data_IF_671685397538
#
_entry.id   IF_671685397538
#
_cell.length_a   1.000
_cell.length_b   1.000
_cell.length_c   1.000
_cell.angle_alpha   90.00
_cell.angle_beta   90.00
_cell.angle_gamma   90.00
#
_symmetry.space_group_name_H-M   'P 1'
#
loop_
_entity.id
_entity.type
_entity.pdbx_description
1 polymer ?
#
# COMPACT_ATOMS: atom_id res chain seq x y z
N UNK A 1 24.94 23.23 29.62
CA UNK A 1 23.98 22.70 27.98
C UNK A 1 24.60 21.83 26.99
N UNK A 2 24.44 21.49 27.11
CA UNK A 2 24.67 19.75 26.08
C UNK A 2 23.38 19.03 25.81
N UNK A 3 23.31 19.19 24.09
CA UNK A 3 21.94 18.89 23.86
C UNK A 3 22.59 17.83 22.81
N UNK A 4 21.82 16.80 23.55
CA UNK A 4 21.88 15.23 23.23
C UNK A 4 21.12 15.45 21.53
N UNK A 5 21.94 15.17 20.49
CA UNK A 5 21.23 14.77 19.13
C UNK A 5 21.16 13.50 19.06
N UNK A 6 19.67 12.91 18.77
CA UNK A 6 18.83 11.46 18.52
C UNK A 6 19.15 11.59 17.34
N UNK A 7 19.85 10.66 16.70
CA UNK A 7 20.38 9.90 15.28
C UNK A 7 19.07 9.13 15.25
N UNK A 8 18.13 10.12 14.30
CA UNK A 8 16.84 9.32 13.64
C UNK A 8 17.54 8.65 12.55
N UNK A 9 17.38 7.21 12.19
CA UNK A 9 17.22 6.74 10.94
C UNK A 9 16.15 6.45 10.34
N UNK A 10 16.33 7.38 9.80
CA UNK A 10 14.91 6.95 8.39
C UNK A 10 15.42 6.18 7.16
N UNK A 11 14.86 5.09 7.02
CA UNK A 11 14.80 4.65 5.73
C UNK A 11 13.63 3.92 5.38
N UNK A 12 12.80 4.58 4.71
CA UNK A 12 11.70 4.69 4.17
C UNK A 12 11.38 5.55 3.41
N UNK A 13 11.23 5.16 1.80
CA UNK A 13 11.04 6.39 0.64
C UNK A 13 9.48 6.80 0.80
N UNK A 14 9.58 7.86 0.63
CA UNK A 14 7.89 8.51 0.61
C UNK A 14 7.81 8.57 -0.92
N UNK A 15 7.10 8.06 -0.96
CA UNK A 15 5.83 7.69 -2.90
C UNK A 15 4.95 8.87 -2.49
N UNK A 16 5.41 10.51 -2.79
CA UNK A 16 4.50 11.04 -2.83
C UNK A 16 3.29 11.27 -4.18
N UNK A 17 2.04 10.66 -3.60
CA UNK A 17 1.39 10.91 -4.57
C UNK A 17 0.12 11.73 -4.05
N UNK A 18 0.58 13.16 -4.77
CA UNK A 18 -0.95 14.27 -4.35
C UNK A 18 -2.14 14.22 -5.10
N UNK A 19 -2.80 13.42 -4.92
CA UNK A 19 -4.24 13.36 -5.04
C UNK A 19 -4.72 15.27 -4.49
N UNK A 20 -5.50 16.02 -5.10
CA UNK A 20 -5.91 16.73 -5.02
C UNK A 20 -7.63 16.96 -4.67
N UNK A 21 -8.01 16.40 -4.40
CA UNK A 21 -9.81 16.04 -4.06
C UNK A 21 -9.76 16.57 -2.86
N UNK A 22 -10.35 17.99 -2.91
CA UNK A 22 -11.38 18.50 -1.65
C UNK A 22 -12.11 17.80 -0.86
N UNK A 23 -11.70 17.00 0.13
CA UNK A 23 -12.64 16.31 0.87
C UNK A 23 -13.27 17.16 2.08
N UNK A 24 -14.20 17.76 1.95
CA UNK A 24 -15.26 18.78 3.04
C UNK A 24 -15.10 17.57 4.14
N UNK A 25 -14.75 17.55 5.37
CA UNK A 25 -14.17 16.85 6.14
C UNK A 25 -16.12 16.27 7.14
N UNK A 26 -16.18 15.07 6.38
CA UNK A 26 -17.54 14.21 6.65
C UNK A 26 -17.77 14.25 8.64
N UNK A 27 -18.62 14.96 9.04
CA UNK A 27 -18.79 15.15 10.77
C UNK A 27 -18.54 13.31 10.77
N UNK A 28 -17.56 13.00 11.70
CA UNK A 28 -17.29 11.45 12.25
C UNK A 28 -19.04 11.03 12.67
N UNK A 29 -19.53 10.52 11.64
CA UNK A 29 -21.09 9.67 12.25
C UNK A 29 -20.99 9.04 13.16
N UNK A 30 -22.57 9.12 14.39
CA UNK A 30 -22.65 8.12 15.38
C UNK A 30 -21.34 6.85 14.89
N UNK A 31 -20.30 6.72 15.77
CA UNK A 31 -19.13 5.90 15.96
C UNK A 31 -20.16 4.75 16.43
N UNK A 32 -20.81 3.41 15.27
CA UNK A 32 -21.61 2.67 16.36
C UNK A 32 -20.06 1.84 17.41
N UNK A 33 -20.80 1.93 18.84
CA UNK A 33 -19.44 1.76 19.86
C UNK A 33 -19.68 0.18 19.95
N UNK A 34 -20.25 -0.69 18.65
CA UNK A 34 -20.34 -2.00 18.40
C UNK A 34 -19.25 -2.43 17.23
N UNK A 35 -18.27 -1.55 16.89
CA UNK A 35 -17.34 -1.74 16.03
C UNK A 35 -15.80 -1.08 15.93
N UNK A 36 -15.51 -1.12 17.37
CA UNK A 36 -14.85 -0.39 17.57
C UNK A 36 -14.02 -1.74 18.35
N UNK A 37 -12.64 -1.66 17.43
CA UNK A 37 -11.64 -3.05 17.98
C UNK A 37 -10.28 -2.56 18.56
N UNK A 38 -9.82 -2.79 19.36
CA UNK A 38 -8.21 -2.27 19.79
C UNK A 38 -7.45 -3.45 18.61
N UNK A 39 -7.77 -4.56 18.19
CA UNK A 39 -7.21 -5.75 17.39
C UNK A 39 -8.45 -5.85 15.93
N UNK A 40 -7.88 -5.62 14.75
CA UNK A 40 -8.49 -6.09 13.21
C UNK A 40 -7.18 -7.50 13.16
N UNK A 41 -8.10 -8.79 12.76
CA UNK A 41 -7.37 -9.75 12.41
C UNK A 41 -8.58 -10.11 11.07
N UNK A 42 -8.21 -10.75 10.20
CA UNK A 42 -9.09 -11.36 8.70
C UNK A 42 -7.43 -11.74 7.75
N UNK A 43 -8.51 -12.37 6.78
CA UNK A 43 -7.55 -12.91 5.45
C UNK A 43 -6.75 -14.36 6.11
N UNK A 44 -6.36 -14.98 5.10
CA UNK A 44 -5.61 -16.32 5.72
C UNK A 44 -4.22 -15.81 5.65
N UNK A 45 -3.17 -16.15 6.09
CA UNK A 45 -1.36 -15.86 5.92
C UNK A 45 -1.52 -16.59 4.70
N UNK A 46 -0.71 -15.37 3.57
CA UNK A 46 0.13 -16.59 2.65
C UNK A 46 1.38 -17.34 2.88
N UNK A 47 2.10 -17.82 2.26
CA UNK A 47 3.41 -18.62 2.24
C UNK A 47 4.49 -17.34 3.07
N UNK A 48 5.62 -17.27 3.97
CA UNK A 48 6.02 -16.29 4.30
C UNK A 48 7.41 -16.11 2.92
N UNK A 49 7.33 -16.70 2.36
CA UNK A 49 8.49 -16.91 0.98
C UNK A 49 7.95 -15.06 0.51
N UNK A 50 6.44 -15.35 0.29
CA UNK A 50 6.25 -14.48 -0.81
C UNK A 50 6.01 -12.99 -0.45
N UNK A 51 5.86 -12.84 1.03
CA UNK A 51 5.83 -11.64 1.72
C UNK A 51 6.73 -9.93 1.47
N UNK A 52 8.45 -10.87 0.88
CA UNK A 52 8.81 -9.89 0.05
C UNK A 52 8.46 -9.41 -1.27
N UNK A 53 8.07 -10.38 -1.98
CA UNK A 53 7.34 -9.69 -3.05
C UNK A 53 5.64 -9.10 -3.34
N UNK A 54 5.31 -9.70 -2.40
CA UNK A 54 3.82 -8.58 -2.00
C UNK A 54 4.19 -7.06 -1.28
N UNK A 55 5.23 -7.10 -0.54
CA UNK A 55 5.81 -6.05 0.08
C UNK A 55 6.26 -4.97 -0.64
N UNK A 56 7.09 -5.55 -2.01
CA UNK A 56 7.50 -4.52 -3.26
C UNK A 56 7.01 -4.56 -4.62
N UNK A 57 5.29 -5.10 -4.12
CA UNK A 57 4.02 -5.21 -6.07
C UNK A 57 4.14 -4.44 -6.61
N UNK A 58 4.34 -3.00 -6.03
CA UNK A 58 4.47 -1.89 -6.65
C UNK A 58 5.70 -1.16 -7.20
N UNK A 59 6.92 -2.17 -7.13
CA UNK A 59 8.36 -1.69 -7.19
C UNK A 59 9.33 -2.08 -7.82
N UNK A 60 8.90 -2.12 -9.40
CA UNK A 60 9.10 -2.71 -10.88
C UNK A 60 11.01 -3.27 -10.39
N UNK A 61 11.72 -2.31 -10.11
CA UNK A 61 13.45 -2.36 -9.64
C UNK A 61 13.73 -3.43 -8.34
N UNK A 62 12.68 -3.22 -7.41
CA UNK A 62 12.74 -3.90 -6.44
C UNK A 62 12.55 -5.70 -6.47
N UNK A 63 11.78 -5.48 -7.46
CA UNK A 63 10.90 -7.00 -8.00
C UNK A 63 12.11 -7.52 -8.31
N UNK A 64 12.42 -7.16 -9.69
CA UNK A 64 13.69 -7.43 -10.62
C UNK A 64 15.05 -8.07 -9.69
N UNK A 65 15.41 -7.22 -8.46
CA UNK A 65 16.33 -7.34 -7.74
C UNK A 65 15.68 -8.86 -7.09
N UNK A 66 15.01 -9.19 -6.24
CA UNK A 66 14.41 -10.04 -5.97
C UNK A 66 14.42 -12.01 -6.87
N UNK A 67 14.02 -11.24 -7.92
CA UNK A 67 13.63 -12.32 -8.88
C UNK A 67 15.32 -12.64 -9.96
N UNK A 68 16.25 -11.81 -9.47
CA UNK A 68 17.77 -11.91 -10.05
C UNK A 68 17.88 -11.43 -11.34
N UNK A 69 16.82 -10.55 -11.90
CA UNK A 69 16.50 -10.12 -13.21
C UNK A 69 17.35 -8.61 -13.36
N UNK A 70 17.47 -8.79 -14.56
CA UNK A 70 18.84 -7.52 -14.97
C UNK A 70 17.72 -6.64 -15.05
N UNK A 71 17.42 -5.22 -14.43
CA UNK A 71 16.57 -4.20 -14.38
C UNK A 71 16.75 -3.66 -15.49
N UNK A 72 15.85 -3.45 -16.68
CA UNK A 72 15.87 -2.32 -17.86
C UNK A 72 15.03 -1.38 -17.82
N UNK A 73 15.13 -0.43 -17.61
CA UNK A 73 14.88 0.86 -17.15
C UNK A 73 14.73 2.18 -18.22
N UNK A 74 13.70 1.93 -18.68
CA UNK A 74 12.88 3.64 -19.18
C UNK A 74 13.34 3.85 -20.52
N UNK A 75 13.98 3.15 -21.53
CA UNK A 75 14.13 3.22 -22.86
C UNK A 75 12.37 3.84 -23.70
N UNK A 76 11.64 2.86 -23.01
CA UNK A 76 10.10 2.73 -23.60
C UNK A 76 9.51 3.43 -22.26
N UNK A 77 9.12 2.76 -21.47
CA UNK A 77 8.39 2.97 -20.38
C UNK A 77 8.63 3.87 -20.02
N UNK A 78 7.59 4.93 -18.75
CA UNK A 78 7.53 5.86 -18.17
C UNK A 78 8.42 5.32 -17.02
N UNK A 79 9.35 5.90 -16.46
CA UNK A 79 10.25 5.57 -15.44
C UNK A 79 10.90 7.41 -14.73
N UNK A 80 9.99 7.64 -14.35
CA UNK A 80 10.26 9.08 -13.53
C UNK A 80 10.93 10.08 -15.10
N UNK A 81 10.87 10.24 -16.64
CA UNK A 81 10.92 10.84 -17.15
C UNK A 81 10.07 11.25 -18.14
N UNK A 82 9.30 12.68 -18.68
CA UNK A 82 8.70 13.14 -19.00
C UNK A 82 8.02 12.83 -20.41
N UNK A 83 8.73 11.81 -21.25
CA UNK A 83 8.35 11.57 -22.72
C UNK A 83 8.40 9.70 -22.80
N UNK A 84 7.85 9.47 -21.70
CA UNK A 84 7.96 8.05 -22.27
C UNK A 84 5.95 7.70 -21.89
N UNK A 85 5.92 6.32 -22.18
CA UNK A 85 4.34 5.83 -22.20
C UNK A 85 4.35 5.19 -21.04
N UNK A 86 3.03 5.56 -20.66
CA UNK A 86 2.50 5.42 -19.47
C UNK A 86 1.76 3.90 -19.47
N UNK A 87 1.50 3.43 -18.14
CA UNK A 87 1.28 2.13 -18.16
C UNK A 87 -0.01 1.69 -17.30
N UNK A 88 -0.76 0.49 -17.36
CA UNK A 88 -1.41 0.28 -16.37
C UNK A 88 -0.61 -1.06 -15.51
N UNK A 89 -0.90 -0.32 -14.52
CA UNK A 89 -0.02 -1.55 -13.33
C UNK A 89 -1.08 -2.89 -13.29
N UNK A 90 -0.53 -4.03 -12.80
CA UNK A 90 -1.54 -4.75 -12.73
C UNK A 90 -0.64 -5.60 -11.04
N UNK A 91 -1.43 -5.31 -10.44
CA UNK A 91 -0.59 -5.19 -8.80
C UNK A 91 -1.37 -5.19 -7.46
N UNK A 92 -1.21 -5.81 -6.40
CA UNK A 92 -1.90 -5.95 -5.21
C UNK A 92 -3.16 -6.95 -5.44
N UNK A 93 -4.27 -6.95 -4.15
CA UNK A 93 -5.53 -7.82 -4.36
C UNK A 93 -6.11 -7.52 -6.13
N UNK A 94 -6.25 -8.87 -6.66
CA UNK A 94 -7.52 -8.69 -7.50
C UNK A 94 -8.51 -9.84 -7.29
N UNK A 95 -9.53 -9.82 -7.81
CA UNK A 95 -10.76 -10.84 -7.08
C UNK A 95 -10.64 -11.86 -8.81
N UNK A 96 -10.55 -12.96 -8.04
CA UNK A 96 -10.75 -14.27 -9.19
C UNK A 96 -11.83 -14.05 -10.42
N UNK A 97 -11.18 -14.39 -11.35
CA UNK A 97 -12.10 -14.64 -12.71
C UNK A 97 -12.35 -13.10 -12.97
N UNK A 98 -12.05 -11.87 -12.55
CA UNK A 98 -12.66 -10.38 -12.66
C UNK A 98 -11.59 -10.31 -14.24
N UNK A 99 -11.90 -9.36 -14.63
CA UNK A 99 -10.90 -8.46 -16.22
C UNK A 99 -10.74 -7.51 -15.64
N UNK A 100 -9.22 -7.48 -16.37
CA UNK A 100 -8.35 -6.44 -16.07
C UNK A 100 -8.03 -6.14 -17.09
N UNK A 101 -8.64 -4.22 -17.91
CA UNK A 101 -7.60 -3.49 -19.11
C UNK A 101 -6.41 -3.39 -19.08
N UNK A 102 -5.43 -3.79 -19.88
CA UNK A 102 -4.02 -3.70 -20.20
C UNK A 102 -3.78 -2.17 -20.98
N UNK A 103 -3.85 -0.79 -20.93
CA UNK A 103 -3.62 0.07 -21.40
C UNK A 103 -2.60 0.91 -21.16
N UNK A 104 -1.86 1.33 -22.34
CA UNK A 104 -0.82 2.59 -22.28
C UNK A 104 -1.42 3.91 -22.79
N UNK A 105 -0.31 4.78 -22.07
CA UNK A 105 -0.90 5.89 -22.44
C UNK A 105 0.45 7.34 -22.52
N UNK A 106 0.09 7.62 -23.32
CA UNK A 106 0.93 8.89 -24.33
C UNK A 106 1.27 9.94 -23.10
N UNK A 107 2.44 10.29 -22.69
CA UNK A 107 2.92 10.80 -21.71
C UNK A 107 3.84 11.86 -22.29
N UNK A 108 3.59 13.27 -21.88
CA UNK A 108 4.25 14.46 -23.01
C UNK A 108 3.95 14.64 -23.95
N UNK A 109 4.87 15.37 -25.19
CA UNK A 109 4.65 15.60 -25.97
C UNK A 109 5.55 14.88 -27.37
N UNK A 110 6.32 14.27 -26.77
CA UNK A 110 6.87 13.25 -28.02
C UNK A 110 6.02 12.36 -27.98
N UNK A 111 5.80 11.60 -29.22
CA UNK A 111 5.13 10.38 -29.74
C UNK A 111 5.96 8.83 -29.46
N UNK A 112 6.29 8.47 -29.07
CA UNK A 112 7.24 7.19 -29.02
C UNK A 112 7.22 6.25 -30.26
N UNK A 113 8.69 5.79 -30.49
CA UNK A 113 8.68 5.24 -31.59
C UNK A 113 8.02 3.78 -31.53
N UNK A 114 6.83 3.14 -32.75
CA UNK A 114 6.33 1.97 -32.24
C UNK A 114 7.39 0.98 -32.19
N UNK A 115 6.95 0.02 -30.99
CA UNK A 115 7.41 -1.22 -30.69
C UNK A 115 6.65 -2.34 -30.56
N UNK A 116 7.30 -3.46 -30.60
CA UNK A 116 6.41 -4.87 -29.89
C UNK A 116 6.76 -4.55 -28.76
N UNK A 117 4.98 -4.94 -28.22
CA UNK A 117 4.66 -4.95 -26.60
C UNK A 117 4.23 -6.39 -26.25
N UNK A 118 4.86 -6.93 -25.10
CA UNK A 118 4.31 -8.39 -24.79
C UNK A 118 4.07 -8.14 -22.87
N UNK A 119 2.76 -8.87 -22.73
CA UNK A 119 2.04 -8.87 -21.90
C UNK A 119 2.15 -10.61 -21.10
N UNK A 120 2.53 -10.72 -20.02
CA UNK A 120 2.67 -11.74 -19.10
C UNK A 120 2.27 -12.30 -18.17
N UNK A 121 1.40 -12.84 -17.36
CA UNK A 121 1.03 -13.24 -16.12
C UNK A 121 1.84 -14.47 -16.03
N UNK A 122 2.38 -15.11 -15.04
CA UNK A 122 3.30 -16.45 -14.42
C UNK A 122 2.61 -16.34 -12.93
N UNK A 123 2.43 -17.79 -12.73
CA UNK A 123 2.38 -17.90 -11.40
C UNK A 123 4.09 -18.26 -10.43
N UNK A 124 4.01 -17.43 -9.45
CA UNK A 124 4.85 -17.52 -8.75
C UNK A 124 4.84 -18.91 -7.79
N UNK A 125 5.70 -19.49 -7.79
CA UNK A 125 5.77 -21.00 -6.39
C UNK A 125 6.87 -20.58 -5.68
N UNK A 126 6.03 -20.88 -4.27
CA UNK A 126 7.05 -20.96 -3.30
C UNK A 126 8.33 -21.95 -2.99
N UNK A 127 9.13 -21.79 -2.27
CA UNK A 127 10.05 -22.73 -1.97
C UNK A 127 10.96 -22.42 -1.21
N UNK A 128 12.00 -22.99 -1.11
CA UNK A 128 13.68 -22.51 -0.51
C UNK A 128 13.79 -20.86 -1.06
N UNK A 129 13.53 -20.62 -2.44
CA UNK A 129 13.25 -19.38 -2.82
C UNK A 129 12.33 -19.89 -4.04
N UNK A 130 11.49 -18.21 -3.79
CA UNK A 130 10.12 -18.07 -5.25
C UNK A 130 11.33 -18.20 -6.11
N UNK A 131 10.45 -18.73 -6.69
CA UNK A 131 10.49 -18.99 -8.29
C UNK A 131 9.31 -18.67 -9.36
N UNK A 132 9.58 -18.09 -10.42
CA UNK A 132 8.39 -18.21 -11.38
C UNK A 132 7.42 -19.74 -12.20
N UNK A 133 6.93 -19.84 -11.72
CA UNK A 133 6.43 -20.79 -12.52
C UNK A 133 5.57 -21.00 -13.40
N UNK A 134 4.13 -22.03 -13.98
CA UNK A 134 3.75 -22.01 -15.08
C UNK A 134 3.23 -20.00 -15.69
N UNK A 135 3.46 -20.01 -16.75
CA UNK A 135 2.87 -19.15 -17.43
C UNK A 135 1.66 -19.15 -18.11
N UNK A 136 0.84 -18.23 -17.07
CA UNK A 136 -0.78 -18.55 -17.45
C UNK A 136 -1.70 -17.71 -18.54
N UNK A 137 -0.51 -16.90 -18.58
CA UNK A 137 -0.93 -15.54 -20.03
C UNK A 137 -0.09 -14.73 -20.61
N UNK A 138 -0.11 -15.06 -22.00
CA UNK A 138 0.76 -14.81 -22.61
C UNK A 138 0.22 -13.49 -24.13
N UNK A 139 0.63 -12.50 -24.37
CA UNK A 139 0.04 -11.78 -25.28
C UNK A 139 1.25 -10.86 -26.04
N UNK A 140 1.37 -10.67 -27.26
CA UNK A 140 2.00 -10.36 -28.15
C UNK A 140 1.35 -9.38 -29.06
N UNK A 141 1.55 -7.77 -29.14
CA UNK A 141 1.41 -6.71 -29.77
C UNK A 141 2.18 -6.38 -30.83
N UNK A 142 2.28 -6.39 -32.43
CA UNK A 142 3.54 -5.87 -33.16
C UNK A 142 3.02 -4.38 -33.34
N UNK A 143 3.81 -3.34 -33.63
CA UNK A 143 3.77 -2.29 -33.95
C UNK A 143 2.53 -1.66 -32.90
N UNK A 144 3.04 -1.41 -31.67
CA UNK A 144 2.01 -0.56 -30.92
C UNK A 144 2.51 0.82 -30.98
N UNK A 145 1.32 1.81 -31.20
CA UNK A 145 1.62 3.30 -31.75
C UNK A 145 0.48 3.79 -30.84
N UNK A 146 0.92 4.54 -29.66
CA UNK A 146 0.55 5.43 -28.44
C UNK A 146 0.55 6.92 -28.89
N UNK A 147 -0.94 7.27 -29.58
CA UNK A 147 -0.63 8.45 -29.42
C UNK A 147 -1.65 8.93 -28.37
N UNK A 148 -2.55 8.66 -27.85
CA UNK A 148 -3.36 8.90 -26.15
C UNK A 148 -3.26 8.01 -25.32
N UNK A 149 -4.52 7.13 -25.61
CA UNK A 149 -4.52 5.80 -24.55
C UNK A 149 -4.79 4.83 -26.04
N UNK A 150 -4.32 4.11 -25.39
CA UNK A 150 -4.00 2.69 -26.01
C UNK A 150 -4.25 1.61 -25.45
N UNK A 151 -5.77 0.17 -25.79
CA UNK A 151 -5.86 -0.14 -25.20
C UNK A 151 -5.40 -1.37 -25.54
N UNK A 152 -4.30 -2.51 -25.19
CA UNK A 152 -3.52 -2.88 -25.24
C UNK A 152 -4.08 -4.58 -25.21
N UNK A 153 -4.38 -5.19 -24.48
CA UNK A 153 -5.34 -6.28 -24.22
C UNK A 153 -6.29 -6.13 -22.85
N UNK A 154 -6.86 -7.21 -22.73
CA UNK A 154 -7.59 -7.44 -21.41
C UNK A 154 -7.33 -8.78 -21.29
N UNK A 155 -6.85 -8.83 -19.68
CA UNK A 155 -6.74 -9.79 -18.87
C UNK A 155 -7.48 -10.77 -18.25
N UNK A 156 -7.59 -11.76 -17.65
CA UNK A 156 -8.71 -12.34 -16.84
C UNK A 156 -7.67 -13.09 -15.93
N UNK A 157 -8.26 -12.51 -14.63
CA UNK A 157 -7.64 -13.12 -13.24
C UNK A 157 -7.47 -14.46 -12.84
N UNK A 158 -6.33 -15.06 -12.30
CA UNK A 158 -6.51 -16.70 -12.57
C UNK A 158 -7.52 -17.03 -11.11
N UNK A 159 -8.43 -18.22 -11.94
CA UNK A 159 -9.20 -18.48 -10.59
C UNK A 159 -8.12 -19.40 -9.20
N UNK A 160 -7.31 -20.09 -9.74
CA UNK A 160 -6.29 -21.25 -9.12
C UNK A 160 -6.18 -19.74 -8.22
N UNK A 161 -6.23 -20.09 -6.61
CA UNK A 161 -5.33 -19.45 -5.63
C UNK A 161 -3.87 -19.12 -5.99
N UNK A 162 -3.59 -18.21 -5.81
CA UNK A 162 -2.06 -17.70 -5.79
C UNK A 162 -1.78 -16.59 -5.86
N UNK A 163 -0.30 -16.15 -5.91
CA UNK A 163 0.95 -15.20 -6.23
C UNK A 163 1.06 -14.99 -7.50
N UNK A 164 1.05 -14.05 -8.06
CA UNK A 164 1.60 -13.57 -9.83
C UNK A 164 2.25 -12.68 -9.81
N UNK A 165 3.26 -13.14 -10.57
CA UNK A 165 4.02 -12.23 -11.45
C UNK A 165 3.72 -11.32 -12.96
N UNK A 166 3.49 -10.30 -12.71
CA UNK A 166 3.28 -9.39 -14.28
C UNK A 166 4.41 -8.85 -14.68
N UNK A 167 4.53 -9.08 -15.99
CA UNK A 167 5.33 -8.65 -17.03
C UNK A 167 5.08 -7.74 -18.14
N UNK A 168 5.38 -6.38 -18.34
CA UNK A 168 4.79 -5.34 -19.51
C UNK A 168 6.71 -5.32 -20.32
N UNK A 169 6.72 -5.60 -21.44
CA UNK A 169 8.06 -5.82 -22.01
C UNK A 169 7.97 -5.54 -23.54
N UNK A 170 8.55 -4.19 -23.78
CA UNK A 170 9.04 -3.59 -25.01
C UNK A 170 9.86 -4.31 -25.74
N UNK A 171 9.91 -5.03 -26.72
CA UNK A 171 10.64 -5.94 -27.83
C UNK A 171 11.04 -5.50 -29.07
N UNK A 172 12.48 -5.46 -29.39
CA UNK A 172 13.06 -5.39 -30.23
C UNK A 172 11.90 -6.17 -31.81
N UNK A 173 12.21 -5.88 -32.93
CA UNK A 173 11.92 -6.56 -33.95
C UNK A 173 12.38 -7.93 -34.42
N UNK A 174 13.52 -8.12 -33.79
CA UNK A 174 14.16 -9.52 -33.53
C UNK A 174 13.63 -10.71 -32.26
N UNK A 175 13.40 -9.52 -31.41
CA UNK A 175 12.36 -10.18 -30.26
C UNK A 175 12.79 -10.23 -28.65
N UNK A 176 14.47 -9.45 -28.98
CA UNK A 176 14.72 -8.75 -27.51
C UNK A 176 14.37 -7.75 -26.75
N UNK A 177 14.15 -8.17 -25.28
CA UNK A 177 13.67 -7.19 -24.56
C UNK A 177 14.57 -6.09 -24.51
N UNK A 178 13.97 -4.85 -24.47
CA UNK A 178 14.61 -3.40 -24.59
C UNK A 178 13.94 -2.61 -23.45
N UNK A 179 12.68 -3.20 -22.57
CA UNK A 179 12.18 -2.18 -21.71
C UNK A 179 11.47 -2.91 -20.79
N UNK A 180 11.17 -3.19 -19.51
CA UNK A 180 10.40 -4.36 -18.85
C UNK A 180 9.76 -3.43 -17.39
N UNK A 181 8.59 -3.62 -17.22
CA UNK A 181 7.86 -3.58 -15.67
C UNK A 181 7.14 -4.67 -15.46
N UNK A 182 7.82 -4.34 -14.02
CA UNK A 182 6.83 -5.94 -13.50
C UNK A 182 6.50 -5.57 -12.20
N UNK A 183 5.17 -5.97 -12.02
CA UNK A 183 4.59 -6.02 -10.45
C UNK A 183 4.20 -7.51 -10.14
N UNK A 184 3.46 -7.26 -8.79
CA UNK A 184 3.19 -8.39 -8.19
C UNK A 184 1.60 -8.60 -8.01
N UNK A 185 0.90 -9.25 -8.41
CA UNK A 185 -0.48 -9.47 -8.03
C UNK A 185 -0.99 -10.62 -7.20
N UNK A 186 -1.80 -10.84 -6.25
CA UNK A 186 -2.57 -11.82 -6.15
C UNK A 186 -3.76 -12.16 -5.60
N UNK A 187 -4.78 -13.07 -5.50
CA UNK A 187 -5.98 -13.42 -6.41
C UNK A 187 -6.96 -14.13 -4.63
N UNK A 188 -5.53 -14.14 -3.51
CA UNK A 188 -6.21 -14.39 -2.31
C UNK A 188 -5.97 -13.02 -0.96
N UNK A 189 -6.85 -12.85 -0.30
CA UNK A 189 -6.61 -11.94 0.42
C UNK A 189 -5.60 -11.86 1.20
N UNK A 190 -4.48 -11.63 1.78
CA UNK A 190 -3.38 -11.69 2.27
C UNK A 190 -4.11 -11.71 4.21
N UNK A 191 -2.88 -11.78 5.31
CA UNK A 191 -3.84 -11.68 6.04
C UNK A 191 -3.58 -10.35 7.13
N UNK A 192 -4.48 -9.79 7.62
CA UNK A 192 -4.72 -8.38 7.96
C UNK A 192 -4.26 -8.56 9.35
N UNK A 193 -3.93 -8.24 10.54
CA UNK A 193 -3.85 -7.79 11.10
C UNK A 193 -3.10 -6.79 11.95
N UNK A 194 -4.07 -6.32 12.86
CA UNK A 194 -3.45 -4.65 12.93
C UNK A 194 -4.09 -4.55 14.30
N UNK A 195 -2.85 -4.21 15.23
CA UNK A 195 -3.36 -3.61 17.15
C UNK A 195 -3.11 -1.94 16.92
N UNK A 196 -3.87 -1.61 17.53
CA UNK A 196 -3.84 -0.17 17.85
C UNK A 196 -3.48 -0.67 19.80
N UNK A 197 -2.77 0.70 20.19
CA UNK A 197 -2.23 0.51 21.78
C UNK A 197 -2.12 2.09 21.82
N UNK A 198 -1.96 2.25 23.12
CA UNK A 198 -1.13 3.45 23.77
C UNK A 198 -0.79 3.72 24.83
N UNK A 199 0.90 3.92 24.41
CA UNK A 199 2.05 3.01 25.66
C UNK A 199 1.83 4.90 26.82
N UNK A 200 1.66 4.74 28.14
CA UNK A 200 1.55 6.06 29.13
C UNK A 200 1.93 5.54 30.22
N UNK A 201 3.19 5.34 30.90
CA UNK A 201 3.37 5.52 32.16
C UNK A 201 3.09 6.60 33.26
N UNK A 202 4.03 7.60 33.28
CA UNK A 202 4.29 8.81 33.62
C UNK A 202 4.29 9.99 33.53
N UNK A 203 3.68 11.25 32.99
CA UNK A 203 4.26 12.27 32.65
C UNK A 203 3.19 13.10 32.30
N UNK A 204 3.68 14.40 30.97
CA UNK A 204 3.25 14.78 30.19
C UNK A 204 2.51 14.45 28.62
N UNK A 205 3.25 13.08 28.20
CA UNK A 205 3.40 12.92 26.51
C UNK A 205 3.11 11.28 26.93
N UNK A 206 2.32 10.71 25.79
CA UNK A 206 2.09 9.24 26.01
C UNK A 206 1.97 8.82 24.32
N UNK A 207 2.23 8.33 23.79
CA UNK A 207 2.68 7.69 22.63
C UNK A 207 1.25 6.68 22.16
N UNK A 208 0.49 7.12 20.77
CA UNK A 208 -0.18 5.60 20.44
C UNK A 208 0.94 5.17 19.17
N UNK A 209 0.71 3.72 19.03
CA UNK A 209 1.57 2.91 18.33
C UNK A 209 0.40 2.45 17.93
N UNK A 210 0.68 1.39 16.63
CA UNK A 210 -0.13 1.21 15.55
C UNK A 210 0.65 -0.28 14.98
N UNK A 211 0.37 -1.26 14.98
CA UNK A 211 1.22 -2.24 14.61
C UNK A 211 0.57 -3.03 13.68
N UNK A 212 1.36 -3.15 12.50
CA UNK A 212 0.70 -4.21 11.17
C UNK A 212 1.42 -5.47 11.19
N UNK A 213 0.94 -6.51 12.01
CA UNK A 213 1.56 -8.30 12.14
C UNK A 213 0.67 -8.95 10.98
N UNK A 214 0.13 -8.25 9.96
CA UNK A 214 -0.56 -8.76 8.65
C UNK A 214 0.49 -8.75 7.59
N UNK A 215 0.14 -9.46 6.72
CA UNK A 215 1.06 -9.51 5.24
C UNK A 215 0.30 -8.10 4.48
N UNK A 216 -0.63 -7.44 4.74
CA UNK A 216 -0.95 -6.29 3.62
C UNK A 216 -0.91 -5.35 3.71
N UNK A 217 -0.13 -4.09 3.53
CA UNK A 217 -0.19 -2.85 3.67
C UNK A 217 -1.04 -2.20 3.96
N UNK A 218 -1.20 -0.94 4.64
CA UNK A 218 -2.25 -0.15 5.32
C UNK A 218 -2.19 1.14 5.22
N UNK A 219 -2.60 1.81 5.28
CA UNK A 219 -2.74 3.32 5.07
C UNK A 219 -3.48 4.11 5.57
N UNK A 220 -3.32 5.10 6.98
CA UNK A 220 -3.49 6.09 7.59
C UNK A 220 -3.41 7.85 7.67
N UNK A 221 -4.36 8.23 7.97
CA UNK A 221 -3.67 9.94 8.62
C UNK A 221 -3.05 10.15 9.60
N UNK A 222 -2.36 11.17 10.34
CA UNK A 222 -1.82 11.48 11.57
C UNK A 222 -2.96 12.14 12.40
N UNK A 223 -3.83 12.08 11.66
CA UNK A 223 -5.24 12.21 12.59
C UNK A 223 -5.61 11.41 13.44
N UNK A 224 -6.56 11.83 14.35
CA UNK A 224 -7.07 10.72 15.86
C UNK A 224 -7.97 11.84 16.76
N UNK A 225 -9.12 10.79 16.61
CA UNK A 225 -10.06 11.42 17.90
C UNK A 225 -9.50 11.04 18.91
N UNK A 226 -10.23 11.97 20.40
CA UNK A 226 -9.60 11.90 21.87
C UNK A 226 -10.97 11.59 22.63
N UNK A 227 -11.51 10.55 23.13
CA UNK A 227 -12.72 10.19 23.69
C UNK A 227 -12.27 10.04 25.28
N UNK A 228 -12.84 10.72 26.35
CA UNK A 228 -12.94 10.05 27.76
C UNK A 228 -14.48 9.59 28.15
N UNK A 229 -14.28 9.01 28.84
CA UNK A 229 -15.42 7.72 29.05
C UNK A 229 -16.08 8.80 30.42
N UNK A 230 -17.19 9.35 30.63
CA UNK A 230 -17.69 10.14 31.46
C UNK A 230 -18.87 9.53 31.64
N UNK A 231 -19.89 9.31 32.90
CA UNK A 231 -20.93 8.86 33.69
C UNK A 231 -21.76 7.44 32.21
N UNK A 232 -20.70 6.96 31.89
CA UNK A 232 -21.00 4.96 31.05
C UNK A 232 -20.97 5.57 29.78
N UNK A 233 -20.82 6.91 29.23
CA UNK A 233 -20.88 7.33 27.86
C UNK A 233 -19.11 7.52 27.47
N UNK A 234 -18.30 7.47 25.93
CA UNK A 234 -17.62 7.72 25.58
C UNK A 234 -18.06 9.52 24.85
N UNK A 235 -17.18 10.38 25.36
CA UNK A 235 -17.41 11.65 24.68
C UNK A 235 -15.93 12.44 24.37
N UNK A 236 -16.08 12.96 22.98
CA UNK A 236 -14.80 13.95 22.50
C UNK A 236 -14.55 14.61 23.16
N UNK A 237 -13.10 14.45 22.94
CA UNK A 237 -12.40 15.42 23.77
C UNK A 237 -11.83 16.30 22.64
N UNK A 238 -12.70 18.11 22.45
CA UNK A 238 -11.90 18.57 21.30
C UNK A 238 -10.51 19.11 21.93
N UNK A 239 -9.39 18.46 20.70
CA UNK A 239 -8.14 18.71 20.89
C UNK A 239 -8.04 19.79 19.94
N UNK A 240 -7.05 20.87 20.58
CA UNK A 240 -7.15 22.04 19.67
C UNK A 240 -5.67 22.33 18.90
N UNK A 241 -5.74 21.10 18.17
CA UNK A 241 -4.54 20.43 17.16
C UNK A 241 -5.15 20.89 15.59
N UNK A 242 -4.17 21.02 15.07
CA UNK A 242 -4.28 20.99 13.41
C UNK A 242 -3.16 19.58 12.86
N UNK A 243 -4.20 19.14 12.09
CA UNK A 243 -3.11 17.92 11.95
C UNK A 243 -2.74 18.35 10.21
N UNK A 244 -1.66 17.78 9.55
CA UNK A 244 -1.40 17.57 8.37
C UNK A 244 -2.02 16.37 7.66
N UNK A 245 -2.32 16.83 6.45
CA UNK A 245 -2.99 15.85 5.48
C UNK A 245 -2.48 14.97 4.96
N UNK A 246 -1.29 14.28 5.91
CA UNK A 246 -0.53 13.24 5.44
C UNK A 246 -0.65 11.98 5.25
N UNK A 247 -0.65 11.45 4.35
CA UNK A 247 -1.24 9.84 4.24
C UNK A 247 -0.01 8.77 5.02
N UNK A 248 -0.35 8.11 5.87
CA UNK A 248 1.22 7.50 6.09
C UNK A 248 0.95 5.70 5.82
N UNK A 249 1.97 5.17 4.63
CA UNK A 249 1.97 3.92 4.53
C UNK A 249 2.47 2.87 5.42
N UNK A 250 1.81 1.74 6.05
CA UNK A 250 2.37 1.02 7.08
C UNK A 250 2.43 -0.21 6.04
N UNK A 251 3.75 -1.18 6.12
CA UNK A 251 4.20 -2.16 5.35
C UNK A 251 3.61 -3.44 6.10
N UNK A 252 3.57 -4.57 5.89
CA UNK A 252 3.47 -5.59 6.68
C UNK A 252 4.40 -5.99 7.30
N UNK A 253 4.65 -6.08 8.80
CA UNK A 253 5.25 -6.37 10.10
C UNK A 253 6.02 -5.25 10.70
N UNK A 254 5.60 -4.17 9.72
CA UNK A 254 5.93 -2.88 10.70
C UNK A 254 5.12 -2.40 11.61
N UNK A 255 5.87 -1.17 12.58
CA UNK A 255 5.11 -0.40 13.60
C UNK A 255 5.13 0.92 13.43
N UNK A 256 4.23 1.45 13.42
CA UNK A 256 4.50 2.92 13.51
C UNK A 256 3.92 3.60 15.10
N UNK A 257 4.88 4.96 15.64
CA UNK A 257 4.32 5.19 16.71
C UNK A 257 4.36 6.76 16.42
N UNK A 258 3.85 7.18 17.52
CA UNK A 258 3.79 8.62 17.08
C UNK A 258 3.53 9.20 18.57
N UNK A 259 3.73 10.18 19.37
CA UNK A 259 3.25 11.19 20.68
C UNK A 259 2.47 12.00 20.34
N UNK A 260 1.84 12.19 21.29
CA UNK A 260 0.71 13.60 22.02
C UNK A 260 0.61 13.60 23.58
N UNK A 261 0.36 15.30 23.23
CA UNK A 261 0.16 15.47 25.08
C UNK A 261 -0.57 15.39 26.13
N UNK A 262 -0.99 14.90 26.67
CA UNK A 262 -1.62 14.74 27.86
C UNK A 262 -1.72 15.34 28.64
N UNK A 263 -0.95 16.75 29.27
CA UNK A 263 -0.77 17.02 30.53
C UNK A 263 -2.01 18.11 30.88
N UNK A 264 -2.77 18.45 29.74
CA UNK A 264 -3.81 19.22 30.07
C UNK A 264 -5.52 18.26 30.71
N UNK A 265 -5.17 16.29 30.46
CA UNK A 265 -6.03 15.85 30.57
C UNK A 265 -6.26 15.48 31.98
N UNK A 266 -7.48 15.93 31.96
CA UNK A 266 -7.98 15.60 33.71
C UNK A 266 -7.87 14.12 33.88
N UNK A 267 -7.62 13.61 34.99
CA UNK A 267 -7.74 12.32 35.35
C UNK A 267 -8.72 11.62 35.38
N UNK A 268 -9.19 9.96 34.88
CA UNK A 268 -9.85 9.26 33.79
C UNK A 268 -9.59 8.15 32.91
N UNK A 269 -10.34 7.69 32.48
CA UNK A 269 -10.56 6.76 31.41
C UNK A 269 -10.45 7.47 30.13
N UNK A 270 -9.64 7.24 29.13
CA UNK A 270 -9.68 7.78 27.63
C UNK A 270 -9.30 6.98 26.90
N UNK A 271 -10.03 7.19 25.69
CA UNK A 271 -9.58 5.93 24.26
C UNK A 271 -8.94 7.00 23.40
N UNK A 272 -7.80 6.84 22.46
CA UNK A 272 -7.60 7.03 20.79
C UNK A 272 -8.71 6.58 20.11
N UNK A 273 -9.34 6.93 18.94
CA UNK A 273 -10.05 6.40 17.94
C UNK A 273 -9.29 7.08 16.89
N UNK A 274 -9.10 5.80 16.00
CA UNK A 274 -8.34 6.15 14.54
C UNK A 274 -8.78 5.27 13.40
N UNK A 275 -9.24 5.71 11.96
CA UNK A 275 -9.24 4.81 10.94
C UNK A 275 -7.97 4.67 10.28
N UNK A 276 -8.31 3.14 9.72
CA UNK A 276 -7.14 2.97 8.56
C UNK A 276 -7.78 1.98 7.78
N UNK A 277 -7.21 2.66 6.79
CA UNK A 277 -7.83 2.02 5.50
C UNK A 277 -6.58 0.55 5.07
N UNK A 278 -7.33 -0.28 4.55
CA UNK A 278 -6.73 -1.30 4.27
C UNK A 278 -7.22 -1.71 2.48
N UNK A 279 -6.41 -1.01 2.01
CA UNK A 279 -6.45 -0.84 0.61
C UNK A 279 -7.18 -2.50 -0.65
N UNK A 280 -6.32 -3.59 0.19
CA UNK A 280 -6.56 -4.82 -0.68
C UNK A 280 -7.63 -5.47 0.15
N UNK A 281 -8.45 -5.27 1.27
CA UNK A 281 -9.85 -5.35 1.24
C UNK A 281 -11.33 -4.66 1.14
N UNK A 282 -10.20 -3.38 0.50
CA UNK A 282 -11.50 -2.41 0.15
C UNK A 282 -12.35 -2.00 1.09
N UNK A 283 -11.94 -1.73 2.32
CA UNK A 283 -12.46 -1.49 3.61
C UNK A 283 -11.60 -0.20 4.57
N UNK A 284 -12.35 0.26 5.36
CA UNK A 284 -11.71 1.27 6.54
C UNK A 284 -12.23 0.62 7.68
N UNK A 285 -11.29 -0.04 8.46
CA UNK A 285 -11.47 -0.42 10.22
C UNK A 285 -11.06 0.92 11.04
N UNK A 286 -11.80 1.28 12.19
CA UNK A 286 -12.07 1.97 13.17
C UNK A 286 -11.42 1.21 14.30
N UNK A 287 -9.81 1.63 14.96
CA UNK A 287 -9.24 1.06 15.79
C UNK A 287 -9.32 1.90 17.40
N UNK A 288 -9.42 1.86 18.57
CA UNK A 288 -9.02 1.88 19.55
C UNK A 288 -8.12 1.98 20.55
N UNK A 289 -7.71 2.56 20.65
CA UNK A 289 -6.88 2.75 22.35
C UNK A 289 -7.33 2.93 23.64
N UNK A 290 -7.79 2.17 24.28
CA UNK A 290 -7.81 2.76 25.68
C UNK A 290 -6.42 2.98 26.56
N UNK A 291 -6.60 4.37 27.40
CA UNK A 291 -5.32 4.17 28.50
C UNK A 291 -6.01 5.38 29.80
N UNK A 292 -5.23 5.27 30.75
CA UNK A 292 -5.23 5.90 31.86
C UNK A 292 -4.69 6.95 32.21
N UNK A 293 -5.38 7.91 32.62
CA UNK A 293 -4.55 9.40 33.43
C UNK A 293 -4.85 8.82 34.51
N UNK A 294 -3.74 8.70 35.82
CA UNK A 294 -3.68 8.83 36.98
C UNK A 294 -3.42 9.84 37.59
#
# INVERSE_FOLDING_TARGET
MKRRLVKRRWLGLIGLVVILTGCTRAPLGDINQEDLFSRVERGEALEASFEPYINQAYQPEALAELLGEEVLTGEWFMNNNDDQVGYTLLSGYKEKNSTQAIQLFAYGESEPEPTTVRVTISQLESGDDVSEGEVITEVTIDNVEVADTFDLTTVTIPELEGVYLYRLESLTPTGEVTDRVLSVFYNVLPKLDLAFEVEHDTGTEATWVLHNHGQTSVTFGVDYALEKYDDGVWREVPLDLAFIEIAVQLAAGERYDNDFSVEDLARGEYRLVKTIQAPDYGESFTLQAPFLIK
#
